data_IF_314344386522
#
_entry.id   IF_314344386522
#
_cell.length_a   1.000
_cell.length_b   1.000
_cell.length_c   1.000
_cell.angle_alpha   90.00
_cell.angle_beta   90.00
_cell.angle_gamma   90.00
#
_symmetry.space_group_name_H-M   'P 1'
#
loop_
_entity.id
_entity.type
_entity.pdbx_description
1 polymer ?
#
# COMPACT_ATOMS: atom_id res chain seq x y z
N UNK A 1 -16.26 13.27 -13.15
CA UNK A 1 -17.06 13.71 -13.54
C UNK A 1 -16.27 14.01 -12.89
N UNK A 2 -15.74 13.68 -13.00
CA UNK A 2 -15.48 14.08 -12.88
C UNK A 2 -15.18 14.53 -12.07
N UNK A 3 -15.39 14.35 -12.44
CA UNK A 3 -14.62 14.37 -11.64
C UNK A 3 -14.43 14.68 -10.97
N UNK A 4 -14.91 14.43 -10.97
CA UNK A 4 -14.74 14.89 -10.67
C UNK A 4 -13.80 14.65 -10.21
N UNK A 5 -13.97 14.36 -9.92
CA UNK A 5 -13.66 14.41 -9.85
C UNK A 5 -13.36 14.79 -8.88
N UNK A 6 -13.19 14.21 -8.99
CA UNK A 6 -12.97 14.56 -8.70
C UNK A 6 -12.56 15.15 -7.89
N UNK A 7 -12.36 14.98 -7.52
CA UNK A 7 -11.61 15.08 -6.80
C UNK A 7 -11.32 15.22 -6.16
N UNK A 8 -10.57 15.59 -5.88
CA UNK A 8 -10.59 15.29 -4.98
C UNK A 8 -10.08 15.71 -3.93
N UNK A 9 -9.74 15.28 -3.59
CA UNK A 9 -9.52 15.24 -3.33
C UNK A 9 -8.72 15.79 -2.46
N UNK A 10 -8.18 15.52 -2.25
CA UNK A 10 -7.88 15.33 -1.64
C UNK A 10 -7.23 15.86 -1.64
N UNK A 11 -6.97 15.46 -1.50
CA UNK A 11 -6.27 15.76 -1.20
C UNK A 11 -5.98 15.38 -0.44
N UNK A 12 -5.95 15.12 -0.12
CA UNK A 12 -5.39 14.55 0.16
C UNK A 12 -6.27 13.74 -0.09
N UNK A 13 -6.91 13.47 0.55
CA UNK A 13 -7.54 12.74 0.43
C UNK A 13 -7.86 12.13 -1.31
N UNK A 14 -7.57 12.55 -2.18
CA UNK A 14 -7.65 12.38 -3.71
C UNK A 14 -6.90 11.29 -4.07
N UNK A 15 -5.71 11.27 -3.22
CA UNK A 15 -4.70 9.79 -3.06
C UNK A 15 -4.95 8.26 -2.95
N UNK A 16 -6.17 8.37 -2.05
CA UNK A 16 -6.39 6.84 -1.15
C UNK A 16 -7.03 6.19 -1.65
N UNK A 17 -6.99 5.02 -2.21
CA UNK A 17 -7.59 4.05 -2.80
C UNK A 17 -9.14 3.62 -2.68
N UNK A 18 -9.75 3.27 -3.64
CA UNK A 18 -11.17 3.56 -3.24
C UNK A 18 -11.27 1.71 -2.80
N UNK A 19 -12.87 1.22 -2.14
CA UNK A 19 -12.95 0.21 -1.26
C UNK A 19 -12.32 -0.99 -2.15
N UNK A 20 -12.91 -1.19 -3.64
CA UNK A 20 -12.66 -1.82 -4.39
C UNK A 20 -11.06 -2.24 -5.02
N UNK A 21 -10.52 -0.70 -4.83
CA UNK A 21 -9.12 -0.31 -5.06
C UNK A 21 -8.17 -1.59 -4.27
N UNK A 22 -8.42 -1.23 -2.54
CA UNK A 22 -7.98 -1.86 -1.41
C UNK A 22 -8.14 -3.37 -1.60
N UNK A 23 -9.32 -4.01 -2.26
CA UNK A 23 -9.48 -5.38 -2.25
C UNK A 23 -8.59 -6.07 -3.18
N UNK A 24 -8.87 -5.35 -4.42
CA UNK A 24 -7.65 -5.31 -5.50
C UNK A 24 -6.42 -5.59 -5.15
N UNK A 25 -5.80 -4.76 -4.08
CA UNK A 25 -4.59 -5.17 -3.58
C UNK A 25 -4.19 -6.19 -2.81
N UNK A 26 -5.29 -6.21 -1.72
CA UNK A 26 -5.50 -7.40 -1.07
C UNK A 26 -4.98 -8.84 -1.85
N UNK A 27 -6.27 -8.99 -2.45
CA UNK A 27 -5.70 -10.14 -3.25
C UNK A 27 -4.38 -10.33 -4.02
N UNK A 28 -4.11 -9.31 -4.55
CA UNK A 28 -2.33 -9.22 -4.97
C UNK A 28 -1.10 -9.77 -4.21
N UNK A 29 -1.83 -9.04 -2.50
CA UNK A 29 -0.73 -9.31 -1.79
C UNK A 29 -0.68 -10.74 -1.36
N UNK A 30 -1.97 -11.25 -0.84
CA UNK A 30 -2.51 -12.80 -0.72
C UNK A 30 -1.76 -13.74 -1.70
N UNK A 31 -2.38 -13.58 -3.29
CA UNK A 31 -1.59 -14.59 -4.41
C UNK A 31 0.00 -14.67 -3.77
N UNK A 32 0.55 -13.32 -4.20
CA UNK A 32 2.17 -12.83 -4.18
C UNK A 32 2.69 -13.64 -2.53
N UNK A 33 1.90 -13.29 -1.48
CA UNK A 33 2.36 -14.53 -0.17
C UNK A 33 2.69 -15.63 -0.65
N UNK A 34 1.50 -16.16 -1.40
CA UNK A 34 1.61 -17.80 -1.56
C UNK A 34 2.71 -18.58 -2.59
N UNK A 35 3.13 -17.29 -3.79
CA UNK A 35 3.53 -17.82 -4.33
C UNK A 35 5.32 -17.20 -3.92
N UNK A 36 5.67 -16.47 -2.85
CA UNK A 36 6.97 -16.87 -2.61
C UNK A 36 6.92 -17.37 -1.59
N UNK A 37 6.34 -18.61 -1.05
CA UNK A 37 5.95 -19.23 -0.25
C UNK A 37 6.57 -18.81 1.18
N UNK A 38 6.33 -19.83 2.57
CA UNK A 38 6.25 -19.85 3.63
C UNK A 38 7.61 -19.09 3.88
N UNK A 39 9.13 -19.92 3.36
CA UNK A 39 10.66 -19.31 3.87
C UNK A 39 10.58 -17.64 2.88
N UNK A 40 10.37 -17.53 2.24
CA UNK A 40 10.49 -16.23 1.76
C UNK A 40 9.36 -14.77 1.67
N UNK A 41 8.19 -15.29 2.29
CA UNK A 41 6.98 -14.18 2.48
C UNK A 41 7.60 -12.85 3.57
N UNK A 42 8.50 -12.89 4.42
CA UNK A 42 9.12 -12.24 4.65
C UNK A 42 9.85 -10.74 3.88
N UNK A 43 10.51 -11.39 2.78
CA UNK A 43 11.49 -11.19 2.05
C UNK A 43 10.98 -10.34 1.02
N UNK A 44 9.77 -11.24 0.48
CA UNK A 44 8.78 -10.41 -0.25
C UNK A 44 8.16 -9.10 -0.21
N UNK A 45 7.59 -9.03 1.47
CA UNK A 45 6.83 -7.65 1.37
C UNK A 45 8.18 -6.82 2.08
N UNK A 46 9.19 -6.93 2.28
CA UNK A 46 10.68 -6.36 2.39
C UNK A 46 10.85 -5.48 1.21
N UNK A 47 11.05 -6.46 -0.17
CA UNK A 47 10.92 -5.92 -1.30
C UNK A 47 10.16 -5.05 -1.47
N UNK A 48 8.77 -5.51 -1.33
CA UNK A 48 8.07 -4.40 -1.78
C UNK A 48 8.01 -3.12 -0.97
N UNK A 49 7.61 -3.32 -0.29
CA UNK A 49 7.99 -2.04 1.07
C UNK A 49 8.87 -1.44 0.50
N UNK A 50 10.31 -1.75 0.06
CA UNK A 50 11.32 -0.73 -0.52
C UNK A 50 10.61 -0.19 -1.99
N UNK A 51 10.17 -0.94 -3.05
CA UNK A 51 9.96 -0.31 -3.66
C UNK A 51 8.48 0.90 -4.13
N UNK A 52 7.61 0.22 -3.04
CA UNK A 52 6.67 1.23 -2.46
C UNK A 52 7.43 2.56 -1.73
N UNK A 53 8.21 2.19 -1.27
CA UNK A 53 9.03 3.49 -0.62
C UNK A 53 9.46 4.45 -1.30
N UNK A 54 10.28 4.10 -2.41
CA UNK A 54 11.03 4.53 -3.63
C UNK A 54 9.62 5.37 -4.52
N UNK A 55 8.72 4.61 -4.81
CA UNK A 55 7.33 5.22 -5.53
C UNK A 55 7.24 6.50 -4.25
N UNK A 56 7.10 6.57 -3.36
CA UNK A 56 6.33 7.65 -2.11
C UNK A 56 7.19 8.42 -2.30
N UNK A 57 8.61 8.21 -2.13
CA UNK A 57 9.80 9.20 -2.31
C UNK A 57 9.68 9.94 -1.02
N UNK A 58 9.64 9.80 0.08
CA UNK A 58 9.27 10.83 1.25
C UNK A 58 9.38 9.09 2.55
N UNK A 59 10.56 9.64 3.08
CA UNK A 59 10.90 8.41 4.38
C UNK A 59 10.32 9.27 5.14
N UNK A 60 9.89 10.14 5.67
CA UNK A 60 9.44 10.84 6.69
C UNK A 60 7.11 9.87 6.69
N UNK A 61 7.05 9.98 5.33
CA UNK A 61 5.53 9.32 5.48
C UNK A 61 5.47 7.88 5.25
N UNK A 62 6.90 7.39 4.68
CA UNK A 62 6.72 5.84 5.08
C UNK A 62 6.85 5.53 6.33
N UNK A 63 7.67 6.32 7.50
CA UNK A 63 7.88 6.04 9.22
C UNK A 63 6.19 5.55 9.58
N UNK A 64 5.65 7.04 8.95
CA UNK A 64 3.83 7.56 9.46
C UNK A 64 3.53 5.82 8.94
N UNK A 65 3.86 5.37 7.64
CA UNK A 65 3.02 4.35 7.39
C UNK A 65 3.66 3.23 8.83
N UNK A 66 4.76 2.95 8.72
CA UNK A 66 5.33 1.74 9.26
C UNK A 66 4.42 1.80 10.63
N UNK A 67 4.42 2.94 11.49
CA UNK A 67 3.65 3.06 12.79
C UNK A 67 2.19 2.87 12.72
N UNK A 68 1.77 2.92 11.54
CA UNK A 68 0.19 2.63 11.23
C UNK A 68 0.14 1.42 11.31
N UNK A 69 0.97 0.32 10.45
CA UNK A 69 0.69 -0.87 10.22
C UNK A 69 1.31 -2.11 11.64
N UNK A 70 2.11 -0.91 12.57
CA UNK A 70 2.38 -2.06 14.04
C UNK A 70 1.33 -2.11 14.24
N UNK A 71 -0.09 -1.08 14.84
CA UNK A 71 -0.88 -0.80 15.57
C UNK A 71 -1.61 -2.41 14.97
N UNK A 72 -2.09 -2.51 16.45
CA UNK A 72 -2.98 -3.27 16.29
C UNK A 72 -2.52 -5.25 15.78
N UNK A 73 -1.65 -5.27 15.97
CA UNK A 73 -1.01 -6.37 15.47
C UNK A 73 -0.88 -7.81 16.41
#
# INVERSE_FOLDING_TARGET
>A
MTNANSVPSTALDGNALTISGLETVYDQLATAIDQAGQGKAELFLVKLALLNANALADSSVFAEHVEAALKDL
#
